data_IF_507303880313
#
_entry.id   IF_507303880313
#
_cell.length_a   1.000
_cell.length_b   1.000
_cell.length_c   1.000
_cell.angle_alpha   90.00
_cell.angle_beta   90.00
_cell.angle_gamma   90.00
#
_symmetry.space_group_name_H-M   'P 1'
#
loop_
_entity.id
_entity.type
_entity.pdbx_description
1 polymer ?
#
# COMPACT_ATOMS: atom_id res chain seq x y z
N UNK A 1 -8.96 31.37 11.87
CA UNK A 1 -10.07 29.97 11.95
C UNK A 1 -8.79 30.13 13.55
N UNK A 2 -10.08 28.80 14.44
CA UNK A 2 -9.32 28.50 15.90
C UNK A 2 -9.17 27.87 15.47
N UNK A 3 -7.49 27.01 16.74
CA UNK A 3 -6.66 25.73 16.58
C UNK A 3 -7.61 25.00 16.77
N UNK A 4 -8.81 24.95 17.50
CA UNK A 4 -9.79 24.12 17.36
C UNK A 4 -10.36 23.74 16.81
N UNK A 5 -10.48 24.09 15.68
CA UNK A 5 -11.46 23.85 14.50
C UNK A 5 -10.54 23.19 13.14
N UNK A 6 -9.11 23.79 13.31
CA UNK A 6 -8.36 22.89 12.56
C UNK A 6 -7.61 21.67 13.01
N UNK A 7 -7.30 21.63 13.77
CA UNK A 7 -7.72 20.38 15.01
C UNK A 7 -8.68 19.33 14.52
N UNK A 8 -10.18 19.54 14.53
CA UNK A 8 -10.72 19.40 14.25
C UNK A 8 -11.21 18.43 12.99
N UNK A 9 -10.88 19.55 12.20
CA UNK A 9 -11.10 18.67 10.73
C UNK A 9 -9.96 18.17 10.00
N UNK A 10 -8.96 18.42 10.54
CA UNK A 10 -7.48 17.16 10.34
C UNK A 10 -8.05 16.02 10.91
N UNK A 11 -8.47 16.12 12.28
CA UNK A 11 -8.92 14.64 12.78
C UNK A 11 -10.02 13.85 11.80
N UNK A 12 -10.78 14.56 11.54
CA UNK A 12 -12.00 14.48 10.77
C UNK A 12 -11.41 13.96 9.13
N UNK A 13 -10.73 14.73 8.37
CA UNK A 13 -10.42 14.56 7.56
C UNK A 13 -9.44 13.50 7.12
N UNK A 14 -8.32 13.09 7.84
CA UNK A 14 -7.29 12.13 7.81
C UNK A 14 -7.54 10.93 8.34
N UNK A 15 -8.57 11.07 9.78
CA UNK A 15 -9.82 9.94 10.48
C UNK A 15 -10.25 8.91 9.48
N UNK A 16 -11.05 9.91 9.09
CA UNK A 16 -12.02 9.04 7.90
C UNK A 16 -11.72 8.81 7.03
N UNK A 17 -10.44 8.94 6.46
CA UNK A 17 -9.83 8.26 5.19
C UNK A 17 -9.75 7.00 5.56
N UNK A 18 -9.03 7.01 6.96
CA UNK A 18 -8.15 5.48 7.37
C UNK A 18 -9.77 4.97 8.09
N UNK A 19 -10.64 5.48 8.66
CA UNK A 19 -11.90 4.22 8.91
C UNK A 19 -12.10 4.11 7.39
N UNK A 20 -12.43 4.33 6.45
CA UNK A 20 -13.23 4.35 5.72
C UNK A 20 -12.31 3.28 4.70
N UNK A 21 -10.46 2.95 4.35
CA UNK A 21 -10.14 2.21 4.06
C UNK A 21 -9.73 1.14 4.95
N UNK A 22 -10.37 1.02 5.58
CA UNK A 22 -10.66 -0.45 6.60
C UNK A 22 -12.49 -0.61 6.48
N UNK A 23 -13.00 -0.34 7.07
CA UNK A 23 -14.66 -0.45 6.89
C UNK A 23 -15.16 -1.12 5.35
N UNK A 24 -14.17 -0.44 4.18
CA UNK A 24 -14.62 -0.71 2.29
C UNK A 24 -14.80 -1.95 2.81
N UNK A 25 -13.10 -2.65 2.77
CA UNK A 25 -12.84 -3.95 2.44
C UNK A 25 -13.69 -5.49 3.30
N UNK A 26 -14.06 -4.55 4.96
CA UNK A 26 -14.82 -5.36 5.65
C UNK A 26 -16.41 -5.69 4.84
N UNK A 27 -16.69 -4.96 4.94
CA UNK A 27 -18.30 -4.85 4.36
C UNK A 27 -18.02 -5.21 2.72
N UNK A 28 -16.86 -5.22 2.24
CA UNK A 28 -17.00 -6.03 0.60
C UNK A 28 -16.65 -7.45 0.60
N UNK A 29 -15.96 -7.98 2.24
CA UNK A 29 -15.99 -9.18 1.99
C UNK A 29 -16.74 -10.03 1.82
N UNK A 30 -18.06 -10.41 2.44
CA UNK A 30 -19.00 -10.95 1.59
C UNK A 30 -19.62 -10.80 0.12
N UNK A 31 -19.07 -9.90 -0.57
CA UNK A 31 -19.16 -9.82 -1.76
C UNK A 31 -17.98 -10.38 -2.58
N UNK A 32 -17.21 -10.30 -2.40
CA UNK A 32 -15.45 -11.37 -2.43
C UNK A 32 -15.64 -12.42 -2.50
N UNK A 33 -16.27 -12.53 -1.02
CA UNK A 33 -16.14 -14.38 -0.88
C UNK A 33 -17.25 -15.16 -1.29
N UNK A 34 -18.31 -14.19 -2.45
CA UNK A 34 -19.44 -15.02 -2.72
C UNK A 34 -18.92 -15.13 -4.43
N UNK A 35 -17.89 -14.41 -4.91
CA UNK A 35 -17.64 -14.38 -5.95
C UNK A 35 -16.10 -15.05 -6.20
N UNK A 36 -15.84 -15.31 -5.49
CA UNK A 36 -14.27 -16.87 -5.37
C UNK A 36 -15.17 -17.93 -5.26
N UNK A 37 -14.38 -18.55 -6.21
CA UNK A 37 -14.70 -20.17 -6.35
C UNK A 37 -14.44 -20.98 -4.89
N UNK A 38 -13.65 -20.54 -4.10
CA UNK A 38 -13.51 -21.25 -2.81
C UNK A 38 -13.07 -20.19 -1.92
N UNK A 39 -12.53 -20.69 -0.31
CA UNK A 39 -12.46 -20.02 0.67
C UNK A 39 -10.75 -20.21 0.83
N UNK A 40 -10.17 -21.09 -0.15
CA UNK A 40 -8.75 -21.08 0.07
C UNK A 40 -8.35 -19.99 -0.96
N UNK A 41 -8.63 -19.63 -2.00
CA UNK A 41 -8.32 -18.35 -2.92
C UNK A 41 -8.56 -16.99 -2.06
N UNK A 42 -8.87 -17.02 -1.15
CA UNK A 42 -9.19 -15.90 -0.08
C UNK A 42 -8.12 -15.85 0.83
N UNK A 43 -7.76 -16.96 1.51
CA UNK A 43 -6.31 -17.56 2.08
C UNK A 43 -4.79 -17.01 1.26
N UNK A 44 -4.87 -17.22 0.55
CA UNK A 44 -3.75 -17.08 -0.95
C UNK A 44 -3.75 -15.52 -0.71
N UNK A 45 -5.06 -14.45 -1.18
CA UNK A 45 -5.14 -13.07 -1.26
C UNK A 45 -4.46 -12.83 0.43
N UNK A 46 -4.85 -13.23 1.46
CA UNK A 46 -4.80 -12.33 2.41
C UNK A 46 -3.19 -12.81 2.77
N UNK A 47 -2.38 -13.78 2.48
CA UNK A 47 -1.33 -14.41 2.52
C UNK A 47 -0.49 -13.25 1.97
N UNK A 48 -0.83 -12.95 0.42
CA UNK A 48 -0.29 -11.80 -0.40
C UNK A 48 0.07 -10.95 0.26
N UNK A 49 -1.26 -10.19 1.03
CA UNK A 49 -1.07 -8.76 1.88
C UNK A 49 0.14 -8.82 2.96
N UNK A 50 -0.34 -10.41 4.06
CA UNK A 50 0.90 -10.35 4.97
C UNK A 50 2.29 -10.08 4.18
N UNK A 51 2.58 -10.59 3.27
CA UNK A 51 4.06 -10.87 2.79
C UNK A 51 4.32 -9.45 2.59
N UNK A 52 3.18 -8.42 1.60
CA UNK A 52 3.35 -6.83 1.38
C UNK A 52 3.77 -6.27 2.24
N UNK A 53 2.58 -6.55 4.02
CA UNK A 53 3.08 -5.72 4.99
C UNK A 53 3.69 -5.92 5.52
N UNK A 54 4.33 -7.17 5.75
CA UNK A 54 5.69 -7.62 6.53
C UNK A 54 7.05 -6.75 5.63
N UNK A 55 6.48 -7.11 4.62
CA UNK A 55 8.29 -6.69 3.34
C UNK A 55 7.78 -4.94 3.28
N UNK A 56 7.07 -4.65 2.97
CA UNK A 56 7.45 -2.70 2.95
C UNK A 56 7.93 -2.14 4.44
N UNK A 57 7.62 -2.16 5.50
CA UNK A 57 8.58 -1.36 5.96
C UNK A 57 9.89 -1.35 6.38
N UNK A 58 10.46 -2.65 6.18
CA UNK A 58 11.59 -3.40 5.82
C UNK A 58 11.90 -2.48 4.48
N UNK A 59 11.51 -2.26 3.57
CA UNK A 59 11.48 -1.37 2.47
C UNK A 59 11.77 0.08 2.84
N UNK A 60 11.40 0.50 3.22
CA UNK A 60 10.90 1.97 3.80
C UNK A 60 11.73 2.40 4.83
N UNK A 61 12.57 1.61 5.44
CA UNK A 61 13.83 1.97 6.39
C UNK A 61 13.38 3.22 7.65
N UNK A 62 12.15 2.96 8.27
CA UNK A 62 11.82 4.59 9.02
C UNK A 62 12.00 5.62 7.92
N UNK A 63 12.35 5.67 6.95
CA UNK A 63 12.68 6.96 6.05
C UNK A 63 11.06 7.57 5.97
N UNK A 64 10.18 7.30 6.27
CA UNK A 64 9.18 8.16 6.17
C UNK A 64 9.05 9.07 7.35
N UNK A 65 9.56 8.74 8.38
CA UNK A 65 9.11 9.74 9.75
C UNK A 65 10.33 10.90 9.85
N UNK A 66 11.75 9.81 9.07
CA UNK A 66 12.70 10.89 9.20
C UNK A 66 12.44 12.03 8.38
N UNK A 67 12.01 11.54 7.07
CA UNK A 67 11.40 12.33 6.17
C UNK A 67 10.51 13.98 6.42
N UNK A 68 9.55 13.05 7.30
CA UNK A 68 8.37 13.66 7.98
C UNK A 68 9.11 14.99 9.13
N UNK A 69 9.88 14.66 10.01
CA UNK A 69 10.73 15.12 10.90
C UNK A 69 11.52 16.66 10.02
N UNK A 70 12.45 15.97 9.09
CA UNK A 70 13.46 17.09 8.59
C UNK A 70 12.56 18.00 7.78
N UNK A 71 11.09 17.54 6.78
CA UNK A 71 11.10 18.63 6.27
C UNK A 71 10.32 19.91 6.91
N UNK A 72 10.13 20.08 8.24
CA UNK A 72 9.74 21.12 8.83
C UNK A 72 11.08 21.79 9.32
N UNK A 73 12.45 21.31 9.36
CA UNK A 73 13.40 21.77 10.28
C UNK A 73 13.75 23.19 9.18
N UNK A 74 13.40 23.65 8.01
CA UNK A 74 13.56 24.75 6.91
C UNK A 74 12.69 24.98 6.23
N UNK A 75 12.49 26.18 6.01
CA UNK A 75 10.95 27.21 5.47
C UNK A 75 11.66 27.44 3.99
N UNK A 76 12.60 26.30 3.82
CA UNK A 76 13.28 26.25 2.10
C UNK A 76 12.63 25.58 0.87
N UNK A 77 12.34 26.10 0.03
CA UNK A 77 11.49 24.83 -0.84
C UNK A 77 12.88 23.97 -1.65
N UNK A 78 14.01 24.42 -1.83
CA UNK A 78 14.74 23.61 -2.50
C UNK A 78 15.41 22.57 -1.21
N UNK A 79 15.18 22.87 -0.26
CA UNK A 79 15.75 22.01 1.07
C UNK A 79 14.32 21.35 1.49
N UNK A 80 13.19 21.47 1.49
CA UNK A 80 12.21 20.50 1.34
C UNK A 80 12.33 19.16 0.38
N UNK A 81 12.88 19.90 -0.86
CA UNK A 81 12.79 19.22 -2.11
C UNK A 81 13.97 17.88 -1.94
N UNK A 82 14.94 18.46 -1.50
CA UNK A 82 16.03 17.47 -1.37
C UNK A 82 15.59 16.40 -0.45
N UNK A 83 15.46 17.44 0.75
CA UNK A 83 14.80 15.75 1.58
C UNK A 83 13.71 14.91 0.90
N UNK A 84 12.85 15.04 0.17
CA UNK A 84 11.88 14.63 0.28
C UNK A 84 12.40 13.67 -1.15
N UNK A 85 13.16 14.15 -2.17
CA UNK A 85 13.51 13.41 -3.23
C UNK A 85 14.83 12.52 -2.71
N UNK A 86 15.87 12.63 -1.49
CA UNK A 86 17.05 12.02 -1.09
C UNK A 86 16.16 10.49 -0.15
N UNK A 87 15.17 11.01 0.60
CA UNK A 87 14.07 9.76 1.28
C UNK A 87 13.84 9.01 0.19
N UNK A 88 13.12 9.48 -0.99
CA UNK A 88 12.20 8.79 -2.41
C UNK A 88 13.39 7.62 -2.77
N UNK A 89 14.76 8.17 -3.30
CA UNK A 89 15.47 7.50 -3.78
C UNK A 89 16.44 6.35 -3.02
N UNK A 90 16.94 6.38 -1.35
CA UNK A 90 16.72 5.21 -0.65
C UNK A 90 15.47 4.36 -0.85
N UNK A 91 14.80 4.85 -0.10
CA UNK A 91 13.41 3.94 -0.55
C UNK A 91 12.85 3.07 -1.56
N UNK A 92 13.58 4.03 -3.02
CA UNK A 92 13.67 2.82 -4.45
C UNK A 92 14.45 1.81 -4.37
N UNK A 93 15.85 2.45 -4.26
CA UNK A 93 16.76 1.55 -3.94
C UNK A 93 16.66 0.41 -2.84
N UNK A 94 16.56 0.74 -1.68
CA UNK A 94 15.81 -0.47 -0.53
C UNK A 94 15.02 -1.48 -0.67
N UNK A 95 14.17 -0.94 -1.66
CA UNK A 95 12.68 -1.69 -1.92
C UNK A 95 13.07 -2.44 -3.37
N UNK A 96 13.68 -1.74 -4.31
CA UNK A 96 14.08 -2.60 -5.25
C UNK A 96 14.87 -3.85 -5.22
N UNK A 97 16.05 -3.73 -4.01
CA UNK A 97 17.22 -4.90 -3.58
C UNK A 97 16.17 -6.00 -2.77
N UNK A 98 15.26 -5.77 -1.92
CA UNK A 98 14.43 -6.78 -1.01
C UNK A 98 13.54 -7.26 -2.22
N UNK A 99 12.94 -6.79 -3.19
CA UNK A 99 12.42 -6.99 -4.29
C UNK A 99 13.04 -8.14 -5.39
N UNK A 100 14.15 -7.84 -5.38
CA UNK A 100 15.39 -8.99 -6.08
C UNK A 100 15.49 -9.98 -4.93
N UNK A 101 15.88 -9.80 -4.08
CA UNK A 101 15.92 -10.72 -3.15
C UNK A 101 14.35 -11.92 -2.70
N UNK A 102 13.40 -11.34 -2.61
CA UNK A 102 11.90 -12.41 -2.77
C UNK A 102 11.64 -12.97 -3.94
N UNK A 103 12.17 -12.39 -4.94
CA UNK A 103 12.22 -12.77 -6.23
C UNK A 103 13.05 -14.22 -6.35
N UNK A 104 14.24 -13.88 -6.00
CA UNK A 104 15.27 -14.74 -6.23
C UNK A 104 15.19 -15.91 -5.25
N UNK A 105 14.85 -15.89 -4.14
CA UNK A 105 14.32 -16.72 -3.13
C UNK A 105 12.60 -17.55 -3.12
N UNK A 106 12.16 -17.13 -4.09
CA UNK A 106 10.14 -16.97 -4.53
C UNK A 106 10.07 -18.29 -3.95
N UNK A 107 10.93 -19.65 -4.26
CA UNK A 107 10.71 -20.88 -3.80
C UNK A 107 10.62 -21.22 -2.31
N UNK A 108 11.61 -20.75 -1.60
CA UNK A 108 12.21 -20.74 -0.49
C UNK A 108 11.38 -19.87 0.59
N UNK A 109 10.73 -18.81 0.06
CA UNK A 109 9.77 -18.01 1.09
C UNK A 109 8.29 -18.76 0.65
N UNK A 110 7.74 -19.49 -0.63
CA UNK A 110 6.67 -19.91 -1.00
C UNK A 110 6.72 -20.86 0.23
N UNK A 111 7.40 -21.91 0.05
CA UNK A 111 7.44 -23.12 1.67
C UNK A 111 7.83 -22.60 3.06
N UNK A 112 8.23 -21.05 3.02
CA UNK A 112 8.16 -20.93 4.75
C UNK A 112 6.45 -20.09 5.07
N UNK A 113 5.41 -19.39 3.54
CA UNK A 113 4.34 -18.62 4.09
C UNK A 113 3.13 -19.82 3.62
N UNK A 114 3.39 -20.72 2.33
CA UNK A 114 2.46 -21.81 2.49
C UNK A 114 2.65 -23.29 2.65
N UNK A 115 3.87 -23.42 3.22
CA UNK A 115 4.24 -24.75 3.43
C UNK A 115 4.25 -25.39 1.89
N UNK A 116 4.46 -24.82 0.96
CA UNK A 116 4.27 -25.48 -0.70
C UNK A 116 5.24 -24.71 -1.15
N UNK A 117 5.64 -25.07 -2.32
CA UNK A 117 6.53 -24.31 -3.18
C UNK A 117 5.65 -24.15 -4.27
N UNK A 118 4.04 -24.46 -4.63
CA UNK A 118 3.42 -24.08 -5.25
C UNK A 118 2.81 -22.55 -5.76
N UNK A 119 2.87 -21.97 -4.46
CA UNK A 119 2.64 -20.82 -4.50
C UNK A 119 3.73 -19.71 -4.76
N UNK A 120 4.88 -20.00 -5.10
CA UNK A 120 6.21 -19.31 -5.17
C UNK A 120 6.10 -17.90 -6.66
N UNK A 121 4.62 -17.55 -7.37
CA UNK A 121 4.46 -16.51 -8.11
C UNK A 121 3.61 -15.80 -7.27
N UNK A 122 2.70 -16.25 -5.95
CA UNK A 122 1.86 -15.38 -5.62
C UNK A 122 3.75 -14.51 -4.27
N UNK A 123 4.14 -15.15 -4.21
CA UNK A 123 5.78 -14.38 -3.65
C UNK A 123 6.18 -13.42 -4.65
N UNK A 124 6.35 -13.71 -6.02
CA UNK A 124 6.61 -12.55 -6.90
C UNK A 124 5.66 -11.70 -6.96
N UNK A 125 4.83 -11.95 -7.57
CA UNK A 125 3.56 -10.86 -7.30
C UNK A 125 3.54 -9.93 -5.91
N UNK A 126 3.52 -10.77 -4.84
CA UNK A 126 4.07 -9.87 -3.95
C UNK A 126 5.52 -8.73 -3.58
N UNK A 127 6.24 -9.28 -4.15
CA UNK A 127 7.92 -8.16 -4.36
C UNK A 127 7.32 -7.27 -5.23
N UNK A 128 6.66 -7.21 -5.92
CA UNK A 128 6.43 -6.39 -7.17
C UNK A 128 5.03 -5.26 -6.34
N UNK A 129 4.47 -5.95 -5.98
CA UNK A 129 3.17 -4.94 -4.89
C UNK A 129 3.66 -4.12 -4.22
N UNK A 130 5.01 -5.13 -3.17
CA UNK A 130 5.94 -3.98 -2.30
C UNK A 130 6.09 -2.88 -3.04
N UNK A 131 7.12 -3.39 -3.59
CA UNK A 131 7.63 -1.92 -4.38
C UNK A 131 7.24 -0.92 -4.61
N UNK A 132 5.57 -1.00 -4.66
CA UNK A 132 4.82 0.07 -5.31
C UNK A 132 4.01 0.46 -3.87
N UNK A 133 3.91 -0.26 -3.25
CA UNK A 133 3.29 -0.17 -1.56
C UNK A 133 4.90 0.95 -1.18
N UNK A 134 5.83 0.17 -0.77
CA UNK A 134 6.86 1.37 -0.13
C UNK A 134 7.39 2.33 -0.86
N UNK A 135 7.08 2.88 -2.23
CA UNK A 135 7.55 4.18 -2.72
C UNK A 135 5.88 5.07 -2.69
N UNK A 136 4.94 4.68 -2.86
CA UNK A 136 3.31 5.21 -2.44
C UNK A 136 3.32 5.88 -1.30
N UNK A 137 3.95 5.82 -0.34
CA UNK A 137 3.94 6.16 0.85
C UNK A 137 4.88 7.30 0.55
N UNK A 138 5.82 7.62 1.01
CA UNK A 138 6.70 8.85 0.64
C UNK A 138 6.53 9.69 -0.42
N UNK A 139 5.80 9.53 -1.65
CA UNK A 139 5.36 10.35 -2.64
C UNK A 139 3.94 11.15 -1.93
N UNK A 140 3.16 10.74 -1.13
CA UNK A 140 1.78 11.16 -0.74
C UNK A 140 2.25 11.92 0.34
N UNK A 141 3.72 11.72 0.92
CA UNK A 141 3.91 12.45 2.36
C UNK A 141 3.83 13.94 2.08
N UNK A 142 4.27 14.69 1.31
CA UNK A 142 4.12 15.94 1.11
C UNK A 142 2.76 16.61 1.16
N UNK A 143 2.14 15.76 0.65
CA UNK A 143 0.54 16.24 0.24
C UNK A 143 -0.47 15.98 1.61
N UNK A 144 0.18 15.51 2.42
CA UNK A 144 -0.03 15.66 4.05
C UNK A 144 0.73 16.40 4.63
N UNK A 145 1.92 17.08 4.50
CA UNK A 145 2.58 17.81 5.22
C UNK A 145 2.04 19.40 5.19
N UNK A 146 1.92 18.92 4.21
CA UNK A 146 1.51 20.80 3.44
C UNK A 146 0.19 20.59 3.37
N UNK A 147 -0.71 19.99 4.65
CA UNK A 147 -1.88 19.83 4.72
C UNK A 147 -3.12 19.67 3.48
N UNK A 148 -2.80 19.33 2.24
CA UNK A 148 -3.60 19.35 1.66
C UNK A 148 -4.58 18.26 1.37
N UNK A 149 -5.46 18.41 2.07
CA UNK A 149 -6.78 17.28 2.78
C UNK A 149 -7.36 16.95 1.58
N UNK A 150 -7.85 17.72 1.10
CA UNK A 150 -8.79 17.37 -0.05
C UNK A 150 -7.68 16.37 -1.29
N UNK A 151 -7.03 17.01 -1.53
CA UNK A 151 -6.27 16.17 -2.86
C UNK A 151 -6.01 14.95 -1.75
N UNK A 152 -5.80 15.15 -0.78
CA UNK A 152 -5.36 13.16 0.27
C UNK A 152 -6.72 12.50 0.19
N UNK A 153 -7.46 13.19 0.46
CA UNK A 153 -9.20 12.46 0.27
C UNK A 153 -9.73 12.06 -0.72
N UNK A 154 -9.18 12.92 -2.08
CA UNK A 154 -9.86 12.51 -2.91
C UNK A 154 -9.45 11.24 -3.96
N UNK A 155 -7.70 11.25 -3.75
CA UNK A 155 -7.12 10.16 -4.02
C UNK A 155 -7.39 8.94 -3.39
N UNK A 156 -7.43 9.20 -2.36
CA UNK A 156 -7.51 8.34 -1.28
C UNK A 156 -9.07 7.51 -1.56
N UNK A 157 -9.89 7.71 -1.83
CA UNK A 157 -11.27 7.54 -2.23
C UNK A 157 -11.28 7.04 -3.90
N UNK A 158 -10.20 7.74 -4.63
CA UNK A 158 -10.21 7.15 -6.26
C UNK A 158 -9.20 5.92 -6.27
N UNK A 159 -8.64 5.80 -5.27
CA UNK A 159 -7.72 4.53 -5.12
C UNK A 159 -8.43 3.31 -4.64
N UNK A 160 -9.14 3.73 -3.35
CA UNK A 160 -10.36 2.36 -3.16
C UNK A 160 -11.21 2.20 -3.99
N UNK A 161 -11.61 2.72 -4.35
CA UNK A 161 -12.96 2.77 -5.42
C UNK A 161 -12.09 2.33 -6.58
N UNK A 162 -11.39 2.61 -7.32
CA UNK A 162 -10.77 1.68 -8.64
C UNK A 162 -10.29 0.36 -8.45
N UNK A 163 -9.89 0.33 -6.92
CA UNK A 163 -9.45 -1.29 -6.54
C UNK A 163 -10.46 -2.12 -6.58
N UNK A 164 -11.52 -1.83 -6.14
CA UNK A 164 -12.51 -2.42 -5.79
C UNK A 164 -13.51 -2.83 -7.30
N UNK A 165 -13.55 -1.71 -8.02
CA UNK A 165 -14.34 -1.76 -9.38
C UNK A 165 -13.33 -2.59 -10.16
N UNK A 166 -11.80 -2.72 -10.49
CA UNK A 166 -10.89 -3.21 -11.11
C UNK A 166 -11.25 -4.66 -10.68
N UNK A 167 -11.22 -4.48 -9.37
CA UNK A 167 -11.43 -6.15 -8.98
C UNK A 167 -12.25 -7.35 -9.07
N UNK A 168 -13.13 -6.75 -8.60
CA UNK A 168 -14.63 -7.40 -8.99
C UNK A 168 -14.97 -7.37 -10.61
N UNK A 169 -14.28 -6.74 -11.72
CA UNK A 169 -14.66 -6.87 -13.17
C UNK A 169 -13.43 -8.02 -13.25
N UNK A 170 -11.88 -7.92 -13.07
CA UNK A 170 -11.20 -9.20 -13.56
C UNK A 170 -12.13 -10.56 -12.41
N UNK A 171 -12.43 -10.46 -11.77
CA UNK A 171 -13.13 -11.63 -10.70
C UNK A 171 -14.43 -12.23 -11.75
N UNK A 172 -14.94 -11.32 -12.49
CA UNK A 172 -15.96 -11.49 -13.11
C UNK A 172 -14.89 -12.36 -14.70
N UNK A 173 -14.23 -12.12 -14.88
CA UNK A 173 -13.36 -11.99 -16.13
C UNK A 173 -12.55 -13.21 -15.85
N UNK A 174 -13.01 -14.43 -15.01
CA UNK A 174 -12.48 -15.56 -14.43
C UNK A 174 -11.34 -15.51 -13.45
N UNK A 175 -10.53 -14.60 -13.11
CA UNK A 175 -9.11 -14.59 -13.14
C UNK A 175 -9.11 -14.76 -11.71
N UNK A 176 -10.71 -14.85 -10.68
CA UNK A 176 -10.30 -15.34 -9.40
C UNK A 176 -9.62 -14.71 -8.19
N UNK A 177 -8.87 -15.19 -7.32
CA UNK A 177 -7.54 -14.42 -6.60
C UNK A 177 -6.51 -13.46 -7.22
N UNK A 178 -6.56 -13.88 -8.56
CA UNK A 178 -5.60 -13.30 -9.63
C UNK A 178 -6.12 -11.68 -9.79
N UNK A 179 -7.41 -11.84 -9.88
CA UNK A 179 -7.59 -10.42 -10.15
C UNK A 179 -7.99 -9.61 -8.96
N UNK A 180 -7.94 -9.91 -7.42
CA UNK A 180 -7.93 -9.27 -6.52
C UNK A 180 -6.47 -8.75 -6.43
N UNK A 181 -5.34 -9.96 -6.56
CA UNK A 181 -3.48 -9.98 -6.68
C UNK A 181 -3.40 -8.09 -7.69
N UNK A 182 -3.59 -8.58 -8.88
CA UNK A 182 -3.44 -7.52 -9.89
C UNK A 182 -4.60 -6.14 -9.56
N UNK A 183 -5.87 -6.27 -9.22
CA UNK A 183 -6.28 -4.81 -8.72
C UNK A 183 -5.25 -3.97 -7.74
N UNK A 184 -4.77 -5.08 -6.62
CA UNK A 184 -3.84 -4.04 -5.78
C UNK A 184 -2.59 -3.56 -6.46
N UNK A 185 -2.29 -3.94 -7.10
CA UNK A 185 -0.82 -3.65 -7.65
C UNK A 185 -0.98 -2.65 -8.65
N UNK A 186 -2.47 -2.52 -9.67
CA UNK A 186 -2.55 -1.54 -10.55
C UNK A 186 -3.35 -0.05 -9.56
#
# INVERSE_FOLDING_TARGET
>A
MSRAKLFLENFFAYGFINVLNKVVPLLLLPVVTRLLPDTSAFGIFDMFNVIVGFTSPLAILGLYDAMFREFFEKDDNQYKYNVTTTAQRIILLSSTFIMFILILFSKSFSVLFFNTNAYSDIVIYSAIAMIFSANMSPIQAPTRMLNKRKIFVISGLVQSGGYYLIAILLIHLGLSYYGLIYAKII
#
